data_IF_765941798280
#
_entry.id   IF_765941798280
#
_cell.length_a   1.000
_cell.length_b   1.000
_cell.length_c   1.000
_cell.angle_alpha   90.00
_cell.angle_beta   90.00
_cell.angle_gamma   90.00
#
_symmetry.space_group_name_H-M   'P 1'
#
loop_
_entity.id
_entity.type
_entity.pdbx_description
1 polymer ?
#
# COMPACT_ATOMS: atom_id res chain seq x y z
N UNK A 1 6.84 63.75 22.64
CA UNK A 1 7.70 62.93 21.29
C UNK A 1 8.48 61.59 22.21
N UNK A 2 8.22 60.50 22.23
CA UNK A 2 8.01 59.95 21.71
C UNK A 2 7.25 58.83 22.06
N UNK A 3 6.19 57.90 21.87
CA UNK A 3 5.60 56.94 22.27
C UNK A 3 6.18 55.44 21.60
N UNK A 4 6.60 54.32 22.16
CA UNK A 4 6.74 53.21 21.57
C UNK A 4 5.52 52.28 21.53
N UNK A 5 5.38 52.05 20.06
CA UNK A 5 4.62 51.21 19.50
C UNK A 5 5.12 50.07 19.50
N UNK A 6 4.48 48.81 20.45
CA UNK A 6 5.09 47.72 20.46
C UNK A 6 4.28 46.68 18.97
N UNK A 7 4.93 46.24 18.32
CA UNK A 7 4.78 45.61 16.94
C UNK A 7 4.25 44.16 17.18
N UNK A 8 2.70 43.67 17.54
CA UNK A 8 2.80 42.10 17.31
C UNK A 8 2.80 41.23 16.20
N UNK A 9 3.55 40.77 16.29
CA UNK A 9 4.05 40.10 14.88
C UNK A 9 3.21 38.97 15.18
N UNK A 10 2.51 38.53 13.63
CA UNK A 10 2.06 37.08 13.49
C UNK A 10 2.16 36.13 13.17
N UNK A 11 2.93 35.17 14.08
CA UNK A 11 3.35 34.04 13.37
C UNK A 11 2.45 33.08 12.73
N UNK A 12 2.43 33.10 11.48
CA UNK A 12 1.43 32.49 10.27
C UNK A 12 1.87 30.89 10.66
N UNK A 13 1.03 30.26 11.67
CA UNK A 13 1.57 28.48 11.68
C UNK A 13 1.17 28.16 10.53
N UNK A 14 1.64 27.97 9.10
CA UNK A 14 1.26 26.99 8.20
C UNK A 14 1.73 25.35 9.02
N UNK A 15 0.16 25.01 9.09
CA UNK A 15 0.18 23.52 9.46
C UNK A 15 0.11 22.58 8.10
N UNK A 16 1.41 22.34 8.45
CA UNK A 16 1.53 21.26 8.01
C UNK A 16 1.07 19.79 8.10
N UNK A 17 0.23 19.76 7.12
CA UNK A 17 -0.45 18.40 7.31
C UNK A 17 0.57 17.23 6.90
N UNK A 18 0.40 16.85 8.23
CA UNK A 18 1.40 15.73 7.79
C UNK A 18 0.72 14.85 7.35
N UNK A 19 1.54 14.29 6.03
CA UNK A 19 0.94 13.45 5.01
C UNK A 19 0.58 11.48 5.80
N UNK A 20 -0.54 11.20 5.65
CA UNK A 20 -1.24 10.19 6.52
C UNK A 20 -0.39 8.86 6.11
N UNK A 21 0.37 8.43 7.18
CA UNK A 21 1.85 7.46 6.71
C UNK A 21 0.43 5.95 5.94
N UNK A 22 1.21 4.58 6.06
CA UNK A 22 0.57 3.47 6.09
C UNK A 22 -0.41 2.96 6.78
N UNK A 23 -1.53 2.30 6.52
CA UNK A 23 -2.33 1.92 7.36
C UNK A 23 -2.15 1.33 8.44
N UNK A 24 -2.86 1.07 9.33
CA UNK A 24 -3.00 0.05 10.78
C UNK A 24 -3.97 -0.65 10.59
N UNK A 25 -3.62 -2.29 10.96
CA UNK A 25 -4.88 -3.00 11.17
C UNK A 25 -5.54 -2.32 11.86
N UNK A 26 -6.89 -2.43 11.80
CA UNK A 26 -8.11 -1.87 12.72
C UNK A 26 -8.50 -0.43 12.03
N UNK A 27 -7.62 0.24 11.44
CA UNK A 27 -8.50 1.60 10.72
C UNK A 27 -9.54 0.70 9.71
N UNK A 28 -10.73 2.30 10.48
CA UNK A 28 -12.43 1.37 9.78
C UNK A 28 -12.83 3.05 9.08
N UNK A 29 -13.27 2.36 8.15
CA UNK A 29 -14.27 3.22 7.58
C UNK A 29 -15.82 3.34 7.01
N UNK A 30 -16.40 3.33 8.11
CA UNK A 30 -17.83 3.50 7.72
C UNK A 30 -18.85 4.45 6.77
N UNK A 31 -19.79 3.61 6.37
CA UNK A 31 -20.70 4.71 5.50
C UNK A 31 -19.99 4.78 4.37
N UNK A 32 -19.40 4.36 3.34
CA UNK A 32 -18.44 4.97 2.41
C UNK A 32 -19.32 4.22 0.92
N UNK A 33 -19.44 5.23 0.00
CA UNK A 33 -19.47 4.51 -1.18
C UNK A 33 -18.78 3.65 -1.89
N UNK A 34 -19.62 2.79 -3.08
CA UNK A 34 -18.82 1.54 -3.53
C UNK A 34 -19.18 1.61 -4.90
N UNK A 35 -18.66 1.79 -6.02
CA UNK A 35 -19.02 1.42 -7.30
C UNK A 35 -18.20 0.36 -7.80
N UNK A 36 -18.21 -0.45 -8.81
CA UNK A 36 -17.41 -0.80 -9.47
C UNK A 36 -17.11 -0.68 -11.00
N UNK A 37 -15.62 -1.55 -11.50
CA UNK A 37 -15.36 -1.42 -12.55
C UNK A 37 -14.99 -3.17 -13.25
N UNK A 38 -14.83 -2.65 -14.75
CA UNK A 38 -15.17 -4.43 -15.56
C UNK A 38 -13.44 -3.85 -16.48
N UNK A 39 -12.54 -4.02 -15.81
CA UNK A 39 -10.88 -3.79 -16.23
C UNK A 39 -9.63 -4.87 -16.39
N UNK A 40 -8.83 -4.49 -16.26
CA UNK A 40 -7.59 -5.33 -15.95
C UNK A 40 -7.65 -5.76 -14.78
N UNK A 41 -7.38 -7.23 -14.74
CA UNK A 41 -7.23 -8.25 -13.27
C UNK A 41 -6.00 -7.76 -12.99
N UNK A 42 -5.81 -7.49 -11.45
CA UNK A 42 -4.57 -7.01 -10.72
C UNK A 42 -3.63 -6.53 -10.94
N UNK A 43 -4.02 -5.81 -12.42
CA UNK A 43 -3.47 -4.58 -12.37
C UNK A 43 -3.72 -2.81 -11.72
N UNK A 44 -2.74 -2.38 -11.64
CA UNK A 44 -2.83 -0.70 -11.10
C UNK A 44 -1.64 -0.07 -10.88
N UNK A 45 -1.87 0.98 -10.23
CA UNK A 45 -0.58 2.16 -9.69
C UNK A 45 -0.05 1.09 -8.59
N UNK A 46 -0.40 -0.02 -7.83
CA UNK A 46 0.54 -0.37 -7.17
C UNK A 46 1.27 -1.59 -7.80
N UNK A 47 1.26 -2.03 -8.78
CA UNK A 47 1.88 -2.95 -9.71
C UNK A 47 2.19 -4.16 -9.22
N UNK A 48 1.10 -4.77 -8.44
CA UNK A 48 1.36 -5.31 -7.76
C UNK A 48 1.02 -7.12 -9.20
N UNK A 49 0.90 -6.82 -10.28
CA UNK A 49 0.66 -7.74 -11.23
C UNK A 49 2.27 -8.17 -11.63
N UNK A 50 3.28 -6.99 -11.51
CA UNK A 50 4.67 -7.30 -11.99
C UNK A 50 5.08 -8.34 -10.94
N UNK A 51 4.33 -8.83 -9.55
CA UNK A 51 4.87 -9.72 -8.48
C UNK A 51 3.82 -11.52 -9.41
N UNK A 52 3.03 -11.21 -9.10
CA UNK A 52 1.29 -12.13 -9.05
C UNK A 52 0.70 -11.83 -10.27
N UNK A 53 0.19 -12.53 -11.23
CA UNK A 53 -0.67 -12.17 -11.91
C UNK A 53 -2.20 -12.01 -11.73
N UNK A 54 -2.44 -12.91 -10.82
CA UNK A 54 -3.80 -12.89 -9.74
C UNK A 54 -3.32 -12.33 -7.85
N UNK A 55 -4.64 -11.91 -7.41
CA UNK A 55 -4.69 -12.36 -5.65
C UNK A 55 -4.25 -13.54 -5.69
N UNK A 56 -4.04 -13.36 -4.08
CA UNK A 56 -3.70 -14.55 -3.39
C UNK A 56 -4.76 -15.38 -3.37
N UNK A 57 -5.07 -16.39 -3.52
CA UNK A 57 -6.28 -17.24 -2.93
C UNK A 57 -7.07 -17.36 -1.31
N UNK A 58 -8.05 -16.42 -2.23
CA UNK A 58 -9.27 -16.02 -0.90
C UNK A 58 -9.50 -14.50 -0.84
N UNK A 59 -8.53 -14.02 -1.83
CA UNK A 59 -8.44 -12.64 -1.76
C UNK A 59 -9.16 -11.97 -3.15
N UNK A 60 -10.00 -10.71 -3.07
CA UNK A 60 -10.06 -9.98 -4.05
C UNK A 60 -8.94 -9.11 -4.40
N UNK A 61 -9.00 -7.97 -4.75
CA UNK A 61 -8.44 -6.95 -5.53
C UNK A 61 -9.80 -5.74 -5.49
N UNK A 62 -9.10 -4.01 -5.49
CA UNK A 62 -10.32 -2.97 -4.88
C UNK A 62 -9.31 -2.29 -5.33
N UNK A 63 -9.69 -1.11 -5.22
CA UNK A 63 -8.94 0.12 -5.97
C UNK A 63 -9.69 1.20 -4.41
N UNK A 64 -9.09 1.66 -3.86
CA UNK A 64 -9.49 3.14 -2.88
C UNK A 64 -9.54 4.15 -3.37
N UNK A 65 -9.98 5.23 -2.83
CA UNK A 65 -9.80 6.69 -2.92
C UNK A 65 -8.64 6.98 -3.12
N UNK A 66 -8.78 8.06 -3.63
CA UNK A 66 -7.17 9.04 -4.47
C UNK A 66 -6.62 9.45 -2.92
N UNK A 67 -7.37 10.67 -1.69
CA UNK A 67 -7.00 10.67 -0.55
C UNK A 67 -6.24 9.65 0.42
N UNK A 68 -6.79 8.46 -0.32
CA UNK A 68 -5.85 7.27 0.80
C UNK A 68 -4.20 6.89 0.10
N UNK A 69 -4.94 6.43 -1.73
CA UNK A 69 -3.55 5.70 -2.11
C UNK A 69 -3.12 6.49 -2.87
N UNK A 70 -3.34 7.92 -3.13
CA UNK A 70 -2.61 8.12 -4.20
C UNK A 70 -1.03 8.51 -4.19
N UNK A 71 -0.67 8.57 -2.99
CA UNK A 71 1.14 8.19 -2.85
C UNK A 71 1.36 6.32 -2.57
N UNK A 72 0.55 5.49 -2.78
CA UNK A 72 0.84 3.94 -2.54
C UNK A 72 0.69 3.70 -0.85
N UNK A 73 0.47 4.65 0.23
CA UNK A 73 0.58 3.97 1.45
C UNK A 73 -0.59 2.99 1.74
N UNK A 74 -1.82 2.71 1.14
CA UNK A 74 -2.31 1.41 1.17
C UNK A 74 -1.97 0.33 -0.24
N UNK A 75 -0.86 0.57 -1.08
CA UNK A 75 -0.62 -0.85 -1.89
C UNK A 75 -0.25 -1.98 -1.31
N UNK A 76 -0.92 -3.20 -1.15
CA UNK A 76 -0.83 -4.45 -0.41
C UNK A 76 -1.49 -4.35 0.97
N UNK A 77 -2.14 -3.69 0.88
CA UNK A 77 -2.98 -3.95 2.42
C UNK A 77 -4.02 -4.10 2.01
N UNK A 78 -4.52 -5.75 3.38
CA UNK A 78 -5.60 -5.74 2.77
C UNK A 78 -6.66 -5.04 3.39
N UNK A 79 -7.84 -5.46 3.01
CA UNK A 79 -9.17 -4.65 3.87
C UNK A 79 -10.03 -5.88 3.61
N UNK A 80 -11.36 -5.91 4.78
CA UNK A 80 -12.57 -6.62 4.97
C UNK A 80 -13.57 -5.50 4.68
N UNK A 81 -14.38 -5.85 3.86
CA UNK A 81 -15.32 -5.23 2.65
C UNK A 81 -16.38 -6.10 3.21
N UNK A 82 -17.70 -4.81 3.62
CA UNK A 82 -18.56 -5.25 4.31
C UNK A 82 -19.86 -4.78 3.64
N UNK A 83 -20.67 -5.16 3.48
CA UNK A 83 -22.28 -4.70 2.82
C UNK A 83 -23.10 -3.80 3.83
N UNK A 84 -23.59 -3.04 3.80
CA UNK A 84 -24.40 -2.26 4.56
C UNK A 84 -26.13 -2.22 4.40
N UNK A 85 -26.47 -3.06 3.13
CA UNK A 85 -27.83 -3.45 2.77
C UNK A 85 -27.36 -4.32 2.25
N UNK A 86 -28.49 -5.43 2.84
CA UNK A 86 -28.67 -7.06 2.52
C UNK A 86 -28.00 -7.94 3.97
N UNK A 87 -27.97 -9.04 3.45
CA UNK A 87 -27.37 -10.17 4.63
C UNK A 87 -26.14 -10.73 4.03
N UNK A 88 -25.60 -10.47 3.31
CA UNK A 88 -24.38 -10.80 2.21
C UNK A 88 -23.47 -10.60 3.40
N UNK A 89 -22.08 -11.77 3.15
CA UNK A 89 -21.08 -11.94 4.04
C UNK A 89 -20.20 -11.12 3.39
N UNK A 90 -19.32 -10.40 4.43
CA UNK A 90 -18.19 -9.61 4.17
C UNK A 90 -17.15 -10.33 3.01
N UNK A 91 -16.30 -9.55 2.21
CA UNK A 91 -15.29 -9.96 1.44
C UNK A 91 -13.88 -9.60 1.85
N UNK A 92 -12.75 -10.19 1.78
CA UNK A 92 -11.54 -10.10 2.19
C UNK A 92 -10.85 -9.29 0.65
N UNK A 93 -10.54 -7.81 0.31
CA UNK A 93 -9.54 -7.84 -0.81
C UNK A 93 -8.29 -6.99 -0.20
N UNK A 94 -7.22 -7.28 -1.21
CA UNK A 94 -5.98 -6.69 -1.52
C UNK A 94 -5.96 -5.30 -2.16
N UNK A 95 -5.43 -3.51 -1.64
CA UNK A 95 -5.91 -3.03 -2.21
C UNK A 95 -4.27 -2.68 -3.65
N UNK A 96 -5.13 -2.86 -4.85
CA UNK A 96 -4.13 -3.20 -5.75
C UNK A 96 -3.81 -1.67 -6.45
N UNK A 97 -4.71 -0.81 -6.31
CA UNK A 97 -4.78 0.34 -6.85
C UNK A 97 -5.19 1.30 -5.96
N UNK A 98 -5.64 2.69 -6.68
CA UNK A 98 -6.34 3.94 -6.43
C UNK A 98 -7.39 4.29 -7.60
N UNK A 99 -8.75 4.90 -6.58
CA UNK A 99 -9.61 6.19 -8.07
C UNK A 99 -9.55 7.24 -7.95
N UNK A 100 -9.29 7.89 -9.05
CA UNK A 100 -8.68 9.36 -8.91
C UNK A 100 -9.88 9.83 -8.05
N UNK A 101 -10.98 9.58 -9.10
CA UNK A 101 -12.20 10.71 -8.95
C UNK A 101 -12.87 10.14 -7.74
N UNK A 102 -12.95 9.21 -7.63
CA UNK A 102 -14.11 8.43 -6.16
C UNK A 102 -14.06 9.17 -5.19
N UNK A 103 -15.18 9.60 -4.56
CA UNK A 103 -15.30 10.23 -3.10
C UNK A 103 -14.04 9.74 -2.17
N UNK A 104 -13.75 10.21 -0.72
CA UNK A 104 -13.43 10.13 0.04
C UNK A 104 -13.83 9.05 0.61
N UNK A 105 -12.58 7.94 1.12
CA UNK A 105 -12.40 6.59 1.29
C UNK A 105 -13.76 5.55 0.53
N UNK A 106 -14.33 6.11 -0.63
CA UNK A 106 -15.07 5.44 -0.91
C UNK A 106 -13.97 4.36 -1.90
N UNK A 107 -14.55 2.97 -2.51
CA UNK A 107 -14.37 2.03 -3.06
C UNK A 107 -14.62 1.59 -4.35
N UNK A 108 -13.86 1.41 -5.47
CA UNK A 108 -14.25 1.10 -6.85
C UNK A 108 -13.98 -0.66 -6.46
N UNK A 109 -14.11 -1.29 -6.65
CA UNK A 109 -14.44 -2.81 -6.68
C UNK A 109 -14.53 -3.55 -8.00
N UNK A 110 -13.62 -4.49 -8.29
CA UNK A 110 -14.13 -6.00 -9.77
C UNK A 110 -15.82 -5.59 -9.37
N UNK A 111 -16.46 -6.03 -10.88
CA UNK A 111 -17.80 -6.37 -10.81
C UNK A 111 -18.28 -7.71 -9.94
N UNK A 112 -17.62 -8.32 -10.22
CA UNK A 112 -17.48 -10.20 -9.46
C UNK A 112 -17.78 -9.99 -8.17
N UNK A 113 -17.13 -8.97 -7.53
CA UNK A 113 -16.61 -8.98 -5.83
C UNK A 113 -18.18 -8.00 -5.51
N UNK A 114 -18.47 -6.28 -6.59
CA UNK A 114 -19.50 -6.01 -6.15
C UNK A 114 -20.84 -6.95 -6.34
N UNK A 115 -21.05 -7.66 -7.04
CA UNK A 115 -21.75 -8.73 -7.37
C UNK A 115 -21.82 -10.05 -5.94
N UNK A 116 -20.64 -10.28 -5.52
CA UNK A 116 -21.37 -10.98 -4.49
C UNK A 116 -21.31 -10.14 -3.12
N UNK A 117 -21.10 -8.87 -3.12
CA UNK A 117 -21.70 -8.13 -2.10
C UNK A 117 -22.84 -7.61 -2.37
N UNK A 118 -23.45 -7.06 -3.48
CA UNK A 118 -24.50 -6.54 -3.20
C UNK A 118 -25.95 -7.03 -4.16
N UNK A 119 -25.22 -8.41 -5.29
CA UNK A 119 -26.18 -9.26 -5.78
C UNK A 119 -26.65 -8.85 -7.54
N UNK A 120 -26.46 -9.76 -7.96
CA UNK A 120 -26.89 -9.65 -9.27
C UNK A 120 -28.58 -10.01 -9.70
N UNK A 121 -29.00 -8.76 -10.18
CA UNK A 121 -29.99 -8.25 -10.20
C UNK A 121 -30.14 -6.81 -11.42
N UNK A 122 -31.15 -7.49 -12.29
CA UNK A 122 -31.27 -6.13 -12.72
C UNK A 122 -31.52 -5.12 -12.34
N UNK A 123 -31.19 -3.92 -13.03
CA UNK A 123 -31.92 -2.43 -12.53
C UNK A 123 -31.45 -2.06 -11.14
N UNK A 124 -29.86 -3.15 -10.78
CA UNK A 124 -29.24 -2.67 -9.37
C UNK A 124 -28.47 -1.28 -9.48
N UNK A 125 -28.27 -0.24 -8.53
CA UNK A 125 -27.40 0.77 -8.82
C UNK A 125 -26.08 0.34 -8.82
N UNK A 126 -25.19 1.18 -9.53
CA UNK A 126 -24.01 0.59 -9.90
C UNK A 126 -23.19 1.37 -8.79
N UNK A 127 -23.98 1.91 -7.71
CA UNK A 127 -23.80 2.69 -6.69
C UNK A 127 -24.04 1.85 -5.44
N UNK A 128 -23.18 1.56 -4.44
CA UNK A 128 -23.90 0.82 -2.86
C UNK A 128 -22.72 1.30 -1.99
N UNK A 129 -23.44 1.28 -0.66
CA UNK A 129 -23.06 1.30 0.52
C UNK A 129 -22.01 0.47 1.35
N UNK A 130 -21.30 1.05 1.86
CA UNK A 130 -19.97 -0.32 2.53
C UNK A 130 -19.54 0.22 3.89
N UNK A 131 -19.32 -0.32 4.66
CA UNK A 131 -18.14 0.10 5.53
C UNK A 131 -16.96 -0.95 5.31
N UNK A 132 -15.63 -0.68 5.32
CA UNK A 132 -14.47 -1.28 5.19
C UNK A 132 -13.13 -1.05 6.30
N UNK A 133 -12.56 -1.87 6.60
CA UNK A 133 -11.49 -2.08 7.81
C UNK A 133 -10.28 -1.92 6.48
N UNK A 134 -9.27 -1.72 7.67
CA UNK A 134 -7.70 -2.80 7.01
C UNK A 134 -7.70 -3.74 8.37
N UNK A 135 -7.42 -5.15 7.61
CA UNK A 135 -7.52 -6.07 8.31
C UNK A 135 -5.59 -7.02 7.83
N UNK A 136 -5.26 -7.75 8.87
CA UNK A 136 -4.04 -8.70 8.46
C UNK A 136 -4.21 -9.42 7.22
N UNK A 137 -3.55 -9.73 6.18
CA UNK A 137 -3.76 -10.30 5.72
C UNK A 137 -3.62 -11.64 5.57
N UNK A 138 -4.98 -12.96 5.22
CA UNK A 138 -4.43 -14.05 5.62
C UNK A 138 -3.99 -14.92 4.35
N UNK A 139 -2.58 -14.43 4.36
CA UNK A 139 -1.66 -14.91 3.94
C UNK A 139 -0.56 -16.21 4.56
N UNK A 140 -1.95 -17.40 4.61
CA UNK A 140 -2.07 -18.63 5.17
C UNK A 140 -0.03 -18.62 5.97
N UNK A 141 0.40 -19.55 5.08
CA UNK A 141 2.39 -19.81 5.20
C UNK A 141 3.23 -19.53 4.79
N UNK A 142 2.92 -17.80 3.53
CA UNK A 142 3.32 -17.00 2.65
C UNK A 142 4.39 -16.34 3.86
N UNK A 143 5.13 -16.55 3.57
CA UNK A 143 6.62 -15.59 4.03
C UNK A 143 6.76 -14.33 3.02
N UNK A 144 6.74 -13.36 3.50
CA UNK A 144 7.68 -11.86 2.55
C UNK A 144 8.74 -11.89 1.89
N UNK A 145 7.96 -11.25 0.51
CA UNK A 145 9.48 -11.24 -0.51
C UNK A 145 9.73 -9.83 -1.12
N UNK A 146 10.94 -10.05 -1.14
CA UNK A 146 11.70 -8.97 -1.91
C UNK A 146 11.49 -8.97 -3.53
N UNK A 147 11.08 -8.29 -4.20
CA UNK A 147 11.03 -8.05 -5.55
C UNK A 147 12.14 -6.86 -6.46
N UNK A 148 13.10 -6.83 -6.83
CA UNK A 148 13.58 -5.86 -7.65
C UNK A 148 13.10 -5.50 -8.64
N UNK A 149 12.69 -4.11 -9.22
CA UNK A 149 12.14 -3.51 -10.20
C UNK A 149 12.89 -4.41 -11.08
N UNK A 150 12.49 -4.27 -12.36
CA UNK A 150 13.13 -4.40 -13.81
C UNK A 150 13.99 -2.70 -13.95
N UNK A 151 15.60 -2.81 -14.21
CA UNK A 151 16.17 -1.99 -14.08
C UNK A 151 16.78 -1.78 -13.08
N UNK A 152 16.65 -2.63 -12.17
CA UNK A 152 17.37 -2.17 -10.87
C UNK A 152 18.63 -2.69 -10.56
N UNK A 153 19.70 -1.98 -10.05
CA UNK A 153 20.96 -2.31 -10.40
C UNK A 153 21.79 -1.86 -8.72
N UNK A 154 23.23 -1.87 -8.83
CA UNK A 154 23.75 -0.96 -7.78
C UNK A 154 24.13 0.13 -7.73
N UNK A 155 23.50 0.45 -8.84
CA UNK A 155 23.79 2.28 -9.14
C UNK A 155 22.27 2.39 -8.80
N UNK A 156 21.31 1.99 -8.94
CA UNK A 156 20.04 2.35 -8.78
C UNK A 156 19.01 1.44 -8.35
N UNK A 157 18.55 1.26 -7.01
CA UNK A 157 17.43 0.11 -6.48
C UNK A 157 16.56 0.62 -6.38
N UNK A 158 15.60 -0.19 -6.63
CA UNK A 158 13.84 -0.14 -6.83
C UNK A 158 13.20 -1.06 -6.15
N UNK A 159 12.87 -1.49 -5.05
CA UNK A 159 12.26 -2.80 -4.55
C UNK A 159 10.57 -2.67 -4.31
N UNK A 160 9.88 -3.95 -4.79
CA UNK A 160 8.29 -4.20 -4.45
C UNK A 160 9.16 -4.95 -2.96
N UNK A 161 8.14 -4.99 -1.73
CA UNK A 161 7.72 -5.98 -0.48
C UNK A 161 6.45 -6.65 -0.97
N UNK A 162 6.05 -7.60 -0.96
CA UNK A 162 5.27 -8.54 -1.20
C UNK A 162 5.03 -9.39 -0.09
N UNK A 163 4.01 -10.32 -0.15
CA UNK A 163 3.42 -10.68 0.89
C UNK A 163 3.64 -10.46 2.45
N UNK A 164 3.68 -9.05 2.51
CA UNK A 164 3.64 -8.93 3.68
C UNK A 164 2.04 -9.21 4.69
N UNK A 165 1.82 -9.46 6.01
CA UNK A 165 0.73 -9.27 6.51
C UNK A 165 0.20 -8.15 7.06
N UNK A 166 1.26 -7.17 7.49
CA UNK A 166 1.03 -5.92 7.84
C UNK A 166 0.93 -5.16 6.50
N UNK A 167 0.52 -3.94 6.67
CA UNK A 167 1.09 -2.69 6.10
C UNK A 167 2.77 -2.48 6.13
N UNK A 168 3.41 -1.98 5.27
CA UNK A 168 5.12 -1.52 5.39
C UNK A 168 5.29 0.11 5.97
N UNK A 169 5.54 0.17 7.02
CA UNK A 169 5.87 1.37 8.03
C UNK A 169 7.17 1.85 7.12
N UNK A 170 8.16 0.60 7.07
CA UNK A 170 9.60 1.24 6.53
C UNK A 170 10.21 -0.10 6.16
N UNK A 171 11.06 0.33 5.10
CA UNK A 171 12.68 -0.19 4.43
C UNK A 171 13.87 0.24 4.82
N UNK A 172 14.96 -0.55 5.22
CA UNK A 172 16.29 0.35 5.07
C UNK A 172 16.71 -0.64 4.60
N UNK A 173 17.83 -0.12 4.07
CA UNK A 173 19.08 -0.80 3.01
C UNK A 173 20.32 -1.33 3.70
N UNK A 174 20.43 -2.19 3.63
CA UNK A 174 21.99 -1.97 4.33
C UNK A 174 23.05 -2.97 3.19
N UNK A 175 24.19 -2.13 2.72
CA UNK A 175 25.12 -2.57 1.76
C UNK A 175 26.75 -1.45 2.13
N UNK A 176 26.72 -2.78 2.95
CA UNK A 176 28.11 -2.81 3.61
C UNK A 176 28.47 -2.06 4.65
N UNK A 177 28.81 -1.08 5.23
CA UNK A 177 28.99 0.11 6.36
C UNK A 177 27.81 0.81 6.30
N UNK A 178 27.35 0.93 5.21
CA UNK A 178 25.90 2.23 4.90
C UNK A 178 24.60 1.47 4.82
N UNK A 179 24.08 2.29 5.73
CA UNK A 179 22.19 2.44 5.79
C UNK A 179 21.44 3.17 5.35
N UNK A 180 20.51 3.12 4.54
CA UNK A 180 20.16 3.61 3.59
C UNK A 180 18.34 3.34 4.06
N UNK A 181 17.68 4.66 4.15
CA UNK A 181 16.55 4.61 4.44
C UNK A 181 15.84 4.78 2.78
N UNK A 182 14.78 3.70 3.00
CA UNK A 182 14.08 3.52 1.36
C UNK A 182 12.79 4.70 1.66
N UNK A 183 12.57 5.19 0.39
CA UNK A 183 11.28 5.70 0.06
C UNK A 183 10.21 5.33 -0.66
N UNK A 184 9.21 5.19 -0.07
CA UNK A 184 7.72 4.52 -0.61
C UNK A 184 7.58 5.40 -1.65
N UNK A 185 7.08 5.03 -2.78
CA UNK A 185 6.93 5.55 -4.36
C UNK A 185 5.25 4.89 -4.45
N UNK A 186 4.66 5.95 -4.96
CA UNK A 186 3.48 6.14 -5.19
C UNK A 186 2.65 4.50 -5.99
N UNK A 187 3.92 4.12 -6.52
CA UNK A 187 3.91 2.73 -7.59
C UNK A 187 3.88 1.94 -6.49
N UNK A 188 4.21 1.89 -5.10
CA UNK A 188 4.40 0.35 -4.18
C UNK A 188 5.73 -0.26 -4.28
N UNK A 189 6.85 0.53 -4.54
CA UNK A 189 8.25 0.69 -4.51
C UNK A 189 8.82 1.39 -3.72
N UNK A 190 9.89 0.58 -3.05
CA UNK A 190 11.04 1.69 -2.28
C UNK A 190 12.24 1.75 -2.91
N UNK A 191 12.46 3.11 -2.77
CA UNK A 191 14.20 3.22 -3.34
C UNK A 191 14.63 4.51 -2.66
N UNK A 192 15.91 4.22 -3.20
CA UNK A 192 16.82 5.08 -2.33
C UNK A 192 17.37 6.15 -3.26
N UNK A 193 17.10 7.60 -2.45
CA UNK A 193 17.81 8.40 -3.07
C UNK A 193 19.29 8.59 -2.54
N UNK A 194 20.21 9.26 -3.90
CA UNK A 194 21.10 9.75 -3.48
C UNK A 194 22.32 8.72 -2.70
N UNK A 195 22.65 7.30 -3.31
CA UNK A 195 23.23 6.12 -2.83
C UNK A 195 24.30 6.86 -2.93
N UNK A 196 25.03 7.64 -3.60
CA UNK A 196 26.89 8.04 -4.12
C UNK A 196 27.12 7.15 -4.53
N UNK A 197 28.29 6.53 -4.37
CA UNK A 197 28.90 5.39 -4.69
C UNK A 197 27.99 4.44 -5.11
N UNK A 198 28.27 3.46 -6.06
CA UNK A 198 27.26 2.23 -6.05
C UNK A 198 27.03 1.51 -4.66
N UNK A 199 26.17 0.73 -4.42
CA UNK A 199 25.98 -0.52 -3.69
C UNK A 199 26.87 -1.61 -3.98
N UNK A 200 27.19 -2.22 -2.71
CA UNK A 200 27.64 -3.72 -2.85
C UNK A 200 27.29 -4.73 -3.54
N UNK A 201 28.13 -5.46 -4.11
CA UNK A 201 27.24 -6.57 -5.00
C UNK A 201 26.02 -7.15 -4.38
N UNK A 202 25.91 -7.18 -3.38
CA UNK A 202 24.37 -7.57 -2.36
C UNK A 202 24.12 -6.45 -1.28
N UNK A 203 22.59 -6.73 -1.05
CA UNK A 203 22.47 -6.10 0.13
C UNK A 203 21.38 -6.53 1.18
N UNK A 204 21.74 -6.89 2.63
CA UNK A 204 20.20 -6.19 3.47
C UNK A 204 19.59 -6.12 3.37
N UNK A 205 17.95 -6.05 3.51
CA UNK A 205 16.96 -5.75 3.44
C UNK A 205 16.31 -5.91 4.68
N UNK A 206 16.25 -5.12 5.67
CA UNK A 206 15.18 -4.78 6.73
C UNK A 206 13.78 -4.33 6.50
N UNK A 207 12.89 -4.88 6.69
CA UNK A 207 11.38 -4.28 6.59
C UNK A 207 10.97 -3.96 7.87
N UNK A 208 9.85 -3.18 7.96
CA UNK A 208 8.93 -3.08 9.50
C UNK A 208 7.63 -2.86 8.88
N UNK A 209 7.14 -3.34 9.71
CA UNK A 209 5.32 -3.10 9.27
C UNK A 209 5.00 -2.40 10.36
N UNK A 210 3.80 -1.54 9.98
CA UNK A 210 2.87 -1.25 10.95
C UNK A 210 2.00 -1.72 12.57
N UNK A 211 2.53 -3.57 12.28
CA UNK A 211 2.86 -3.78 13.67
C UNK A 211 3.89 -3.77 14.45
N UNK A 212 4.53 -2.94 14.04
CA UNK A 212 5.86 -2.79 14.66
C UNK A 212 6.85 -4.25 14.85
N UNK A 213 6.84 -5.12 14.03
CA UNK A 213 7.45 -6.42 13.59
C UNK A 213 8.57 -6.16 13.11
N UNK A 214 9.48 -6.93 12.62
CA UNK A 214 10.47 -6.97 11.22
C UNK A 214 11.17 -7.75 10.96
N UNK A 215 11.41 -8.15 9.89
CA UNK A 215 12.30 -8.87 9.23
C UNK A 215 13.08 -8.91 8.09
N UNK A 216 14.03 -9.51 7.66
CA UNK A 216 15.26 -9.22 7.04
C UNK A 216 15.38 -10.26 5.77
N UNK A 217 15.84 -9.58 4.93
CA UNK A 217 16.34 -10.49 3.51
C UNK A 217 17.61 -10.44 3.36
N UNK A 218 18.54 -11.34 3.68
CA UNK A 218 20.39 -11.04 3.50
C UNK A 218 20.23 -11.28 1.80
N UNK A 219 21.90 -11.25 1.47
CA UNK A 219 22.57 -10.70 0.35
C UNK A 219 21.53 -10.91 -0.72
N UNK A 220 20.60 -9.89 -0.59
CA UNK A 220 19.72 -9.48 -2.02
C UNK A 220 20.90 -8.95 -2.95
N UNK A 221 21.04 -9.54 -4.29
CA UNK A 221 21.89 -9.07 -5.33
C UNK A 221 20.62 -8.10 -6.28
N UNK A 222 21.24 -6.63 -6.03
CA UNK A 222 20.35 -5.53 -6.76
C UNK A 222 19.98 -5.68 -8.10
N UNK A 223 20.68 -6.40 -9.04
CA UNK A 223 20.28 -6.79 -10.19
C UNK A 223 19.65 -7.94 -10.55
N UNK A 224 19.24 -8.61 -9.59
CA UNK A 224 18.45 -10.03 -10.07
C UNK A 224 16.90 -9.67 -10.24
N UNK A 225 16.46 -10.30 -11.42
CA UNK A 225 14.66 -10.21 -11.32
C UNK A 225 13.96 -11.12 -10.57
N UNK A 226 14.80 -12.00 -10.02
CA UNK A 226 13.98 -13.00 -9.11
C UNK A 226 13.72 -12.80 -7.63
N UNK A 227 12.56 -12.77 -6.77
CA UNK A 227 12.35 -12.88 -5.44
C UNK A 227 13.13 -13.22 -5.15
N UNK A 228 13.20 -12.45 -3.51
CA UNK A 228 14.06 -13.01 -2.41
C UNK A 228 13.11 -13.22 -1.41
N UNK A 229 13.19 -14.32 -0.96
CA UNK A 229 12.04 -14.73 0.26
C UNK A 229 12.85 -14.69 1.76
N UNK A 230 11.73 -13.59 2.43
CA UNK A 230 12.44 -13.61 4.06
C UNK A 230 12.12 -15.06 5.26
N UNK A 231 12.84 -14.97 6.00
CA UNK A 231 13.07 -16.55 6.59
C UNK A 231 11.75 -15.81 7.76
N UNK A 232 11.07 -14.48 8.10
CA UNK A 232 9.98 -14.45 8.64
C UNK A 232 9.26 -13.73 8.34
N UNK A 233 8.15 -13.50 9.06
CA UNK A 233 7.26 -12.18 8.22
C UNK A 233 7.11 -11.41 9.21
N UNK A 234 6.59 -10.14 9.28
CA UNK A 234 5.77 -9.11 10.00
C UNK A 234 4.42 -9.29 9.58
#
# INVERSE_FOLDING_TARGET
MLFQLSTLSLLSICSFAAAAGPPRVGTKFPQVQGTYWNGATYAGSCLLSTYQQAPPAGLEYVAVANNLNRNGDYCGACIKVTPLQGKRAPVLAIVSTYCADCPANALDMPGTMYDRLMGSAPGRPGIGKFSWEVVACPLKDALPKIKNKEGSSKYSLSMLVADAKFPVQSVEINSDKRVFPAYKRDYNYWEIHNSGPPLANTVDVKVTCTNTRSFVVKNVDPSSKDPFKAANGC
#
